data_IF_380353878685
#
_entry.id   IF_380353878685
#
_cell.length_a   1.000
_cell.length_b   1.000
_cell.length_c   1.000
_cell.angle_alpha   90.00
_cell.angle_beta   90.00
_cell.angle_gamma   90.00
#
_symmetry.space_group_name_H-M   'P 1'
#
loop_
_entity.id
_entity.type
_entity.pdbx_description
1 polymer ?
#
# COMPACT_ATOMS: atom_id res chain seq x y z
N UNK A 1 4.76 -8.38 15.24
CA UNK A 1 5.11 -9.61 14.28
C UNK A 1 5.03 -9.37 12.65
N UNK A 2 4.05 -8.62 12.34
CA UNK A 2 3.69 -8.08 10.79
C UNK A 2 4.39 -6.70 10.39
N UNK A 3 5.45 -6.34 11.12
CA UNK A 3 5.43 -5.01 10.84
C UNK A 3 7.14 -5.27 10.00
N UNK A 4 7.87 -6.04 11.05
CA UNK A 4 8.87 -6.84 10.29
C UNK A 4 9.31 -7.33 9.04
N UNK A 5 8.63 -8.01 8.49
CA UNK A 5 8.24 -8.63 7.57
C UNK A 5 8.70 -8.26 6.55
N UNK A 6 7.60 -6.66 6.37
CA UNK A 6 7.72 -6.25 4.60
C UNK A 6 8.33 -4.43 5.02
N UNK A 7 9.37 -4.75 6.35
CA UNK A 7 10.17 -3.16 6.17
C UNK A 7 11.07 -2.95 4.99
N UNK A 8 11.86 -4.40 4.29
CA UNK A 8 12.62 -4.10 3.16
C UNK A 8 11.84 -3.27 2.13
N UNK A 9 10.58 -3.94 1.70
CA UNK A 9 9.32 -3.84 0.96
C UNK A 9 8.98 -2.58 0.73
N UNK A 10 8.26 -1.69 2.12
CA UNK A 10 8.34 -0.66 2.52
C UNK A 10 9.12 0.56 1.99
N UNK A 11 10.30 0.23 2.13
CA UNK A 11 11.55 1.23 1.82
C UNK A 11 11.60 1.15 0.52
N UNK A 12 11.84 0.20 0.23
CA UNK A 12 11.59 -0.19 -1.67
C UNK A 12 10.66 0.67 -2.55
N UNK A 13 9.43 0.45 -1.56
CA UNK A 13 8.17 1.07 -2.46
C UNK A 13 8.47 3.07 -2.10
N UNK A 14 8.52 3.13 -0.84
CA UNK A 14 8.78 4.73 -0.83
C UNK A 14 9.75 5.10 -1.66
N UNK A 15 10.90 4.37 -2.20
CA UNK A 15 12.06 5.11 -2.69
C UNK A 15 11.25 5.49 -4.67
N UNK A 16 10.86 4.20 -5.01
CA UNK A 16 10.22 4.14 -6.14
C UNK A 16 9.57 5.17 -6.23
N UNK A 17 8.75 5.66 -5.15
CA UNK A 17 7.69 6.74 -5.37
C UNK A 17 8.41 7.97 -5.29
N UNK A 18 9.37 8.35 -4.11
CA UNK A 18 10.47 9.62 -4.56
C UNK A 18 11.13 9.79 -5.73
N UNK A 19 11.44 8.70 -6.23
CA UNK A 19 11.99 8.33 -7.46
C UNK A 19 12.07 9.11 -8.73
N UNK A 20 10.21 8.94 -8.43
CA UNK A 20 9.17 9.45 -9.54
C UNK A 20 9.12 10.84 -9.20
N UNK A 21 8.74 11.24 -7.86
CA UNK A 21 8.42 12.46 -7.97
C UNK A 21 9.32 13.56 -7.81
N UNK A 22 10.52 13.00 -7.84
CA UNK A 22 12.01 14.41 -7.49
C UNK A 22 12.77 13.09 -8.43
N UNK A 23 12.76 13.26 -10.28
CA UNK A 23 14.02 12.59 -10.56
C UNK A 23 14.82 13.32 -10.85
N UNK A 24 15.32 14.35 -10.66
CA UNK A 24 16.83 14.88 -9.79
C UNK A 24 17.63 14.51 -8.89
N UNK A 25 16.54 14.06 -8.01
CA UNK A 25 17.18 13.47 -6.28
C UNK A 25 17.71 11.92 -6.14
N UNK A 26 18.95 12.43 -5.99
CA UNK A 26 19.21 10.86 -5.40
C UNK A 26 19.01 10.32 -4.33
N UNK A 27 18.09 9.37 -4.43
CA UNK A 27 17.17 8.81 -3.67
C UNK A 27 17.73 7.56 -2.96
N UNK A 28 18.43 7.70 -1.22
CA UNK A 28 19.08 7.02 -0.74
C UNK A 28 18.05 6.20 0.09
N UNK A 29 18.35 4.85 -0.03
CA UNK A 29 17.53 3.83 1.08
C UNK A 29 17.21 4.80 2.59
N UNK A 30 17.99 5.10 2.91
CA UNK A 30 18.30 6.20 4.29
C UNK A 30 16.91 7.30 4.11
N UNK A 31 17.11 8.10 3.13
CA UNK A 31 16.37 8.96 2.72
C UNK A 31 14.69 8.22 2.87
N UNK A 32 14.60 7.09 1.90
CA UNK A 32 13.55 6.37 2.30
C UNK A 32 12.85 5.44 3.30
N UNK A 33 13.87 5.57 4.14
CA UNK A 33 13.12 4.80 5.25
C UNK A 33 12.70 6.26 6.77
N UNK A 34 13.28 7.43 6.55
CA UNK A 34 13.16 8.60 6.97
C UNK A 34 11.74 9.12 6.47
N UNK A 35 11.17 9.04 5.16
CA UNK A 35 10.13 9.11 4.58
C UNK A 35 9.17 8.46 5.01
N UNK A 36 9.47 7.16 4.83
CA UNK A 36 8.24 6.16 5.29
C UNK A 36 7.84 6.43 6.67
N UNK A 37 9.03 6.67 7.98
CA UNK A 37 8.86 6.63 9.35
C UNK A 37 8.07 8.13 9.58
N UNK A 38 8.52 9.16 8.91
CA UNK A 38 7.58 10.52 8.59
C UNK A 38 6.03 9.87 8.35
N UNK A 39 5.52 9.31 7.22
CA UNK A 39 4.76 8.96 6.92
C UNK A 39 3.71 8.23 7.40
N UNK A 40 4.30 7.28 8.52
CA UNK A 40 3.57 6.40 9.32
C UNK A 40 2.94 6.89 10.24
N UNK A 41 3.12 8.25 10.69
CA UNK A 41 3.16 9.31 11.53
C UNK A 41 1.71 10.11 10.72
N UNK A 42 2.15 10.55 9.50
CA UNK A 42 1.10 11.38 8.70
C UNK A 42 0.63 10.67 7.48
N UNK A 43 -0.56 9.95 8.17
CA UNK A 43 -1.47 9.01 7.34
C UNK A 43 -0.95 8.84 5.57
N UNK A 44 -0.31 8.52 5.59
CA UNK A 44 -0.13 8.09 3.45
C UNK A 44 -1.44 8.09 3.30
N UNK A 45 -2.44 9.06 2.07
CA UNK A 45 -3.85 8.52 1.64
C UNK A 45 -3.38 7.10 0.85
N UNK A 46 -3.93 6.01 1.70
CA UNK A 46 -3.46 4.84 1.22
C UNK A 46 -4.84 4.38 0.25
N UNK A 47 -4.85 4.68 -0.98
CA UNK A 47 -6.10 4.25 -1.65
C UNK A 47 -7.37 3.71 -1.23
N UNK A 48 -6.79 2.58 -0.22
CA UNK A 48 -8.07 1.71 0.55
C UNK A 48 -8.03 1.96 1.66
N UNK A 49 -8.08 3.11 2.45
CA UNK A 49 -8.33 2.88 4.00
C UNK A 49 -8.70 1.74 4.29
N UNK A 50 -8.11 0.80 5.17
CA UNK A 50 -9.05 0.17 6.32
C UNK A 50 -10.35 0.41 7.12
N UNK A 51 -11.54 0.03 6.74
CA UNK A 51 -12.53 0.47 7.71
C UNK A 51 -12.28 0.07 9.42
N UNK A 52 -12.16 1.20 9.90
CA UNK A 52 -12.19 0.86 11.59
C UNK A 52 -13.16 -0.05 11.94
N UNK A 53 -14.49 0.00 11.99
CA UNK A 53 -15.45 -0.57 11.65
C UNK A 53 -15.85 -1.61 11.08
N UNK A 54 -15.21 -2.99 11.01
CA UNK A 54 -15.20 -3.51 10.30
C UNK A 54 -15.84 -5.06 10.63
N UNK A 55 -17.44 -5.61 10.06
CA UNK A 55 -17.83 -6.65 10.33
C UNK A 55 -16.77 -8.14 10.54
N UNK A 56 -16.29 -7.73 9.21
CA UNK A 56 -15.92 -9.28 8.84
C UNK A 56 -14.22 -9.01 8.74
N UNK A 57 -12.61 -9.58 8.73
CA UNK A 57 -11.91 -9.69 7.92
C UNK A 57 -11.67 -10.44 7.01
N UNK A 58 -11.05 -10.62 6.11
CA UNK A 58 -10.29 -10.92 4.80
C UNK A 58 -9.27 -10.41 4.15
N UNK A 59 -8.32 -11.77 3.62
CA UNK A 59 -7.43 -11.87 2.73
C UNK A 59 -7.48 -11.39 1.13
N UNK A 60 -7.27 -11.14 0.60
CA UNK A 60 -7.47 -10.69 -1.25
C UNK A 60 -6.00 -10.79 -1.91
N UNK A 61 -6.38 -12.61 -2.49
CA UNK A 61 -5.16 -13.08 -3.10
C UNK A 61 -5.51 -13.15 -4.48
N UNK A 62 -4.70 -12.75 -5.42
CA UNK A 62 -4.81 -12.47 -6.97
C UNK A 62 -5.75 -11.29 -6.88
N UNK A 63 -5.56 -10.06 -6.22
CA UNK A 63 -6.22 -8.77 -5.94
C UNK A 63 -6.44 -8.49 -7.53
N UNK A 64 -5.53 -8.55 -7.86
CA UNK A 64 -5.94 -7.65 -9.63
C UNK A 64 -5.72 -5.88 -9.60
N UNK A 65 -6.76 -5.14 -9.84
CA UNK A 65 -6.93 -4.06 -9.58
C UNK A 65 -7.75 -3.61 -8.56
N UNK A 66 -8.26 -4.66 -7.71
CA UNK A 66 -8.72 -4.38 -6.74
C UNK A 66 -10.04 -4.17 -6.64
N UNK A 67 -11.00 -4.60 -7.15
CA UNK A 67 -12.45 -5.24 -7.86
C UNK A 67 -13.02 -5.56 -6.32
N UNK A 68 -12.74 -6.48 -6.11
CA UNK A 68 -12.74 -7.66 -5.23
C UNK A 68 -12.82 -7.55 -3.56
N UNK A 69 -11.42 -6.58 -3.78
CA UNK A 69 -11.90 -5.87 -1.96
C UNK A 69 -12.69 -4.52 -1.98
N UNK A 70 -12.73 -3.80 -3.42
CA UNK A 70 -13.82 -2.67 -3.21
C UNK A 70 -15.26 -3.50 -2.64
N UNK A 71 -15.74 -4.57 -3.58
CA UNK A 71 -16.81 -4.72 -2.81
C UNK A 71 -17.19 -5.31 -1.32
N UNK A 72 -16.02 -6.15 -0.48
CA UNK A 72 -16.01 -6.54 0.28
C UNK A 72 -15.88 -5.89 1.20
N UNK A 73 -15.48 -4.33 1.07
CA UNK A 73 -15.40 -3.40 1.99
C UNK A 73 -16.14 -2.52 2.10
N UNK A 74 -16.97 -2.17 1.02
CA UNK A 74 -18.32 -1.92 0.47
C UNK A 74 -19.57 -2.52 1.45
N UNK A 75 -19.50 -4.12 1.56
CA UNK A 75 -20.18 -5.11 2.82
C UNK A 75 -19.76 -5.29 4.17
N UNK A 76 -18.70 -3.57 4.46
CA UNK A 76 -18.34 -3.58 6.07
C UNK A 76 -16.83 -4.84 6.38
N UNK A 77 -16.04 -5.29 5.28
CA UNK A 77 -15.15 -6.22 5.36
C UNK A 77 -13.79 -4.95 5.75
N UNK A 78 -12.75 -5.81 6.48
CA UNK A 78 -11.49 -5.39 6.54
C UNK A 78 -10.71 -6.18 5.88
N UNK A 79 -9.70 -5.76 4.58
CA UNK A 79 -8.97 -6.50 4.28
C UNK A 79 -7.85 -6.25 4.97
N UNK A 80 -7.22 -7.37 5.58
CA UNK A 80 -5.37 -7.36 6.53
C UNK A 80 -4.63 -7.64 5.49
N UNK A 81 -4.75 -8.14 4.79
CA UNK A 81 -3.97 -8.58 3.19
C UNK A 81 -4.17 -8.92 1.97
N UNK A 82 -3.06 -8.39 1.12
CA UNK A 82 -3.32 -8.58 -0.08
C UNK A 82 -2.33 -8.78 -1.14
N UNK A 83 -2.18 -9.95 -1.87
CA UNK A 83 -1.55 -10.49 -2.91
C UNK A 83 -1.49 -10.49 -4.33
N UNK A 84 -0.64 -9.67 -5.15
CA UNK A 84 -0.69 -9.40 -6.38
C UNK A 84 0.94 -9.81 -7.22
N UNK A 85 0.57 -10.87 -8.01
CA UNK A 85 2.02 -10.79 -8.40
C UNK A 85 2.33 -10.27 -9.82
N UNK A 86 1.04 -9.44 -10.65
CA UNK A 86 1.12 -8.57 -11.69
C UNK A 86 2.00 -7.08 -11.28
N UNK A 87 2.60 -6.60 -12.17
CA UNK A 87 3.43 -5.07 -11.90
C UNK A 87 2.44 -4.39 -12.31
N UNK A 88 1.96 -4.26 -13.31
CA UNK A 88 0.76 -3.58 -14.11
C UNK A 88 -0.29 -3.41 -13.25
N UNK A 89 -0.80 -4.53 -13.00
CA UNK A 89 -2.29 -4.82 -12.12
C UNK A 89 -1.78 -3.69 -10.50
N UNK A 90 -0.73 -4.15 -10.03
CA UNK A 90 -0.01 -3.57 -9.19
C UNK A 90 -0.04 -1.96 -9.16
N UNK A 91 0.46 -1.24 -10.29
CA UNK A 91 0.30 0.25 -10.90
C UNK A 91 -1.41 0.71 -10.74
N UNK A 92 -1.69 -0.24 -11.26
CA UNK A 92 -3.27 0.10 -11.56
C UNK A 92 -3.73 -0.02 -10.01
N UNK A 93 -4.10 -0.91 -9.42
CA UNK A 93 -4.21 -0.64 -7.58
C UNK A 93 -4.68 0.18 -7.14
N UNK A 94 -3.00 0.92 -7.25
CA UNK A 94 -2.03 1.90 -6.33
C UNK A 94 -2.56 3.26 -6.57
N UNK A 95 -2.90 3.45 -8.42
CA UNK A 95 -3.51 4.59 -8.91
C UNK A 95 -4.76 5.08 -8.53
N UNK A 96 -5.51 4.05 -8.23
CA UNK A 96 -6.93 4.08 -8.07
C UNK A 96 -7.38 4.63 -6.71
N UNK A 97 -7.32 6.48 -6.54
CA UNK A 97 -8.28 6.70 -5.28
C UNK A 97 -9.53 6.75 -5.87
N UNK A 98 -10.27 6.26 -4.46
CA UNK A 98 -11.42 6.34 -4.15
C UNK A 98 -12.07 7.20 -2.69
#
# INVERSE_FOLDING_TARGET
MIIFFYKDDAVSFVKEILEYNYPEKNITNGVAEEALQYGIFNAFEIPFPPREKSQFKFIDLFAGIGGFRLALQNLGGRCVFTSEWDKEAKRTYKAKRV
#
